data_IF_013610982317
#
_entry.id   IF_013610982317
#
_cell.length_a   1.000
_cell.length_b   1.000
_cell.length_c   1.000
_cell.angle_alpha   90.00
_cell.angle_beta   90.00
_cell.angle_gamma   90.00
#
_symmetry.space_group_name_H-M   'P 1'
#
loop_
_entity.id
_entity.type
_entity.pdbx_description
1 polymer ?
#
# COMPACT_ATOMS: atom_id res chain seq x y z
N UNK A 1 -14.61 13.94 -3.46
CA UNK A 1 -14.07 12.57 -1.97
C UNK A 1 -13.36 12.75 -0.76
N UNK A 2 -13.27 12.47 -0.09
CA UNK A 2 -12.43 12.93 1.18
C UNK A 2 -11.05 11.67 0.92
N UNK A 3 -9.58 12.18 0.85
CA UNK A 3 -8.39 11.20 0.88
C UNK A 3 -8.91 10.04 1.48
N UNK A 4 -9.34 10.19 2.94
CA UNK A 4 -9.84 8.96 3.79
C UNK A 4 -10.90 8.00 3.24
N UNK A 5 -11.71 8.40 1.92
CA UNK A 5 -12.69 7.85 1.34
C UNK A 5 -12.07 6.74 0.69
N UNK A 6 -10.72 6.84 -0.01
CA UNK A 6 -10.16 6.26 -0.66
C UNK A 6 -9.42 4.80 0.01
N UNK A 7 -8.85 4.95 1.48
CA UNK A 7 -8.10 4.38 2.21
C UNK A 7 -9.38 3.10 2.74
N UNK A 8 -10.29 3.66 2.66
CA UNK A 8 -11.40 3.07 3.28
C UNK A 8 -12.04 2.36 2.15
N UNK A 9 -12.13 2.67 0.84
CA UNK A 9 -12.61 1.81 0.08
C UNK A 9 -12.06 0.91 -0.61
N UNK A 10 -10.09 1.09 -0.42
CA UNK A 10 -9.26 0.00 -0.51
C UNK A 10 -9.49 -1.08 0.51
N UNK A 11 -9.36 -0.26 1.86
CA UNK A 11 -8.94 -1.57 2.96
C UNK A 11 -10.18 -2.91 2.69
N UNK A 12 -12.35 -1.85 2.30
CA UNK A 12 -13.69 -2.73 2.13
C UNK A 12 -13.10 -3.50 0.86
N UNK A 13 -12.12 -3.29 -0.15
CA UNK A 13 -12.22 -4.16 -1.14
C UNK A 13 -11.67 -5.19 -0.61
N UNK A 14 -10.56 -5.10 0.17
CA UNK A 14 -9.15 -6.02 0.64
C UNK A 14 -10.36 -6.99 1.62
N UNK A 15 -11.37 -6.45 2.39
CA UNK A 15 -11.97 -7.71 3.49
C UNK A 15 -12.86 -8.31 2.47
N UNK A 16 -13.27 -7.59 1.08
CA UNK A 16 -14.78 -8.47 0.23
C UNK A 16 -13.45 -9.47 -0.36
N UNK A 17 -12.69 -9.30 -0.60
CA UNK A 17 -11.55 -10.41 -1.52
C UNK A 17 -11.39 -11.61 -0.45
N UNK A 18 -11.18 -11.30 0.99
CA UNK A 18 -10.57 -12.22 1.56
C UNK A 18 -11.77 -12.41 1.88
N UNK A 19 -12.83 -12.59 2.01
CA UNK A 19 -14.55 -13.18 2.42
C UNK A 19 -14.79 -13.53 1.12
N UNK A 20 -14.56 -13.41 -0.06
CA UNK A 20 -15.12 -14.46 -1.32
C UNK A 20 -14.10 -15.53 -1.28
N UNK A 21 -12.80 -15.49 -0.35
CA UNK A 21 -11.48 -16.16 -1.04
C UNK A 21 -12.51 -17.39 0.53
N UNK A 22 -12.40 -17.08 1.62
CA UNK A 22 -12.89 -18.04 2.69
C UNK A 22 -14.17 -18.73 2.06
N UNK A 23 -15.20 -17.94 1.61
CA UNK A 23 -16.05 -18.59 1.18
C UNK A 23 -16.13 -20.17 -0.13
N UNK A 24 -15.27 -19.09 -0.98
CA UNK A 24 -14.58 -20.27 -1.55
C UNK A 24 -13.83 -21.47 -0.94
N UNK A 25 -12.98 -21.28 -0.10
CA UNK A 25 -12.25 -22.05 0.74
C UNK A 25 -12.86 -23.34 0.99
N UNK A 26 -14.32 -22.90 1.73
CA UNK A 26 -15.10 -23.17 2.35
C UNK A 26 -16.07 -24.71 1.46
N UNK A 27 -16.20 -24.05 0.09
CA UNK A 27 -16.98 -24.54 -1.04
C UNK A 27 -16.35 -25.37 -1.48
N UNK A 28 -14.92 -25.31 -1.65
CA UNK A 28 -14.33 -26.31 -2.12
C UNK A 28 -14.00 -27.23 -1.27
N UNK A 29 -13.70 -27.50 -0.06
CA UNK A 29 -13.97 -28.00 1.01
C UNK A 29 -14.62 -29.39 1.02
N UNK A 30 -15.86 -28.37 0.62
CA UNK A 30 -17.29 -29.78 0.54
C UNK A 30 -16.88 -30.71 -0.55
N UNK A 31 -17.20 -31.78 -0.41
CA UNK A 31 -16.63 -33.26 -1.40
C UNK A 31 -17.76 -33.06 -2.48
N UNK A 32 -19.06 -32.31 -1.75
CA UNK A 32 -20.69 -33.03 -2.84
C UNK A 32 -20.32 -31.61 -3.61
N UNK A 33 -19.60 -29.99 -3.34
CA UNK A 33 -19.71 -29.35 -4.20
C UNK A 33 -19.18 -29.33 -5.42
N UNK A 34 -19.63 -29.15 -6.97
CA UNK A 34 -18.38 -28.80 -7.78
C UNK A 34 -17.39 -28.12 -8.19
N UNK A 35 -18.04 -27.17 -7.03
CA UNK A 35 -17.12 -25.67 -6.88
C UNK A 35 -15.35 -26.27 -7.54
N UNK A 36 -14.80 -26.82 -6.39
CA UNK A 36 -13.55 -27.48 -7.11
C UNK A 36 -12.83 -27.99 -8.54
N UNK A 37 -13.85 -28.51 -9.12
CA UNK A 37 -13.99 -28.55 -10.37
C UNK A 37 -13.90 -27.71 -11.10
N UNK A 38 -14.71 -26.50 -11.20
CA UNK A 38 -14.82 -25.06 -12.23
C UNK A 38 -13.55 -24.40 -11.50
N UNK A 39 -13.04 -24.13 -10.51
CA UNK A 39 -11.87 -23.49 -10.40
C UNK A 39 -10.77 -24.26 -10.38
N UNK A 40 -10.58 -25.56 -10.88
CA UNK A 40 -9.23 -26.39 -11.62
C UNK A 40 -8.35 -26.71 -10.17
N UNK A 41 -8.77 -27.15 -8.84
CA UNK A 41 -7.80 -26.99 -7.94
C UNK A 41 -7.65 -28.86 -8.36
N UNK A 42 -6.78 -29.28 -8.48
CA UNK A 42 -6.33 -30.62 -8.89
C UNK A 42 -6.60 -31.72 -7.24
N UNK A 43 -7.62 -31.75 -6.91
CA UNK A 43 -8.52 -32.60 -5.84
C UNK A 43 -9.02 -34.40 -6.12
N UNK A 44 -8.72 -34.51 -7.17
CA UNK A 44 -9.74 -35.96 -7.83
C UNK A 44 -8.20 -37.23 -7.22
N UNK A 45 -8.85 -38.41 -7.33
CA UNK A 45 -8.11 -39.45 -6.69
C UNK A 45 -7.67 -39.31 -5.25
N UNK A 46 -7.71 -37.91 -4.69
CA UNK A 46 -7.25 -37.65 -3.49
C UNK A 46 -7.78 -37.61 -1.84
N UNK A 47 -6.78 -38.81 -0.82
CA UNK A 47 -7.69 -39.08 0.16
C UNK A 47 -8.15 -37.52 0.55
N UNK A 48 -9.15 -38.05 1.42
CA UNK A 48 -9.51 -36.66 2.41
C UNK A 48 -8.82 -35.81 3.51
N UNK A 49 -7.44 -36.52 4.22
CA UNK A 49 -6.33 -35.94 5.06
C UNK A 49 -5.72 -34.92 3.48
N UNK A 50 -5.34 -35.44 2.13
CA UNK A 50 -4.67 -34.72 1.75
C UNK A 50 -5.57 -33.67 0.69
N UNK A 51 -6.75 -34.26 0.52
CA UNK A 51 -7.85 -32.67 0.01
C UNK A 51 -7.62 -31.67 0.88
N UNK A 52 -8.04 -31.77 1.96
CA UNK A 52 -7.74 -30.41 2.84
C UNK A 52 -6.24 -30.29 3.26
N UNK A 53 -5.23 -30.45 3.02
CA UNK A 53 -3.55 -30.21 3.14
C UNK A 53 -3.90 -29.34 1.92
N UNK A 54 -4.06 -29.49 0.48
CA UNK A 54 -4.36 -29.32 -0.96
C UNK A 54 -5.13 -27.88 -0.74
N UNK A 55 -6.01 -28.04 -0.50
CA UNK A 55 -7.01 -26.97 -0.16
C UNK A 55 -6.44 -25.58 0.81
N UNK A 56 -6.01 -26.25 1.26
CA UNK A 56 -5.17 -25.49 2.75
C UNK A 56 -3.95 -24.18 2.23
N UNK A 57 -3.11 -25.54 1.50
CA UNK A 57 -2.10 -25.01 0.58
C UNK A 57 -2.19 -23.97 -0.50
N UNK A 58 -3.47 -23.79 -0.98
CA UNK A 58 -3.83 -23.48 -2.23
C UNK A 58 -4.38 -21.97 -1.46
N UNK A 59 -5.14 -22.13 -0.84
CA UNK A 59 -5.73 -20.35 -0.28
C UNK A 59 -4.82 -19.86 0.57
N UNK A 60 -4.35 -20.72 1.16
CA UNK A 60 -3.06 -19.76 2.37
C UNK A 60 -1.90 -19.28 1.13
N UNK A 61 -1.65 -19.60 -0.22
CA UNK A 61 -0.95 -18.95 -1.42
C UNK A 61 -1.56 -17.61 -1.82
N UNK A 62 -2.78 -18.01 -2.05
CA UNK A 62 -3.34 -17.11 -2.66
C UNK A 62 -3.93 -15.76 -1.63
N UNK A 63 -3.89 -16.43 -0.12
CA UNK A 63 -4.19 -15.01 0.77
C UNK A 63 -3.03 -14.41 0.63
N UNK A 64 -1.93 -15.17 0.88
CA UNK A 64 -0.60 -14.38 0.85
C UNK A 64 -0.13 -13.22 -0.45
N UNK A 65 -0.45 -13.96 -1.31
CA UNK A 65 -0.69 -12.58 -2.83
C UNK A 65 -1.48 -11.67 -2.38
N UNK A 66 -2.73 -11.84 -2.36
CA UNK A 66 -3.46 -11.02 -1.75
C UNK A 66 -2.88 -10.06 -0.89
N UNK A 67 -2.69 -10.30 0.25
CA UNK A 67 -2.00 -9.82 0.96
C UNK A 67 -0.51 -8.86 0.47
N UNK A 68 0.40 -9.13 0.08
CA UNK A 68 1.01 -8.60 -0.70
C UNK A 68 0.49 -7.46 -1.78
N UNK A 69 -0.56 -7.63 -2.69
CA UNK A 69 -0.76 -6.82 -4.06
C UNK A 69 -1.45 -5.46 -2.88
N UNK A 70 -2.09 -5.57 -2.49
CA UNK A 70 -3.06 -4.93 -1.44
C UNK A 70 -2.15 -3.94 -0.42
N UNK A 71 -1.19 -4.70 -0.16
CA UNK A 71 0.15 -4.01 0.51
C UNK A 71 0.64 -2.70 -0.24
N UNK A 72 1.24 -3.24 -1.48
CA UNK A 72 1.26 -2.62 -2.19
C UNK A 72 0.84 -1.43 -2.61
N UNK A 73 -0.68 -1.41 -2.74
CA UNK A 73 -1.76 -0.88 -3.38
C UNK A 73 -1.91 0.12 -2.39
N UNK A 74 -2.01 -0.07 -1.17
CA UNK A 74 -2.04 1.24 0.09
C UNK A 74 -1.50 2.25 0.03
N UNK A 75 0.10 1.33 -0.06
CA UNK A 75 1.25 2.05 -0.08
C UNK A 75 1.58 3.03 -0.90
N UNK A 76 1.53 2.70 -2.40
CA UNK A 76 1.22 3.12 -3.56
C UNK A 76 0.01 4.24 -3.42
N UNK A 77 -0.98 4.08 -3.05
CA UNK A 77 -1.88 5.30 -2.60
C UNK A 77 -1.44 6.51 -1.58
N UNK A 78 -0.84 5.88 -0.53
CA UNK A 78 -0.55 7.25 0.71
C UNK A 78 0.96 8.05 -0.70
N UNK A 79 1.71 7.43 -1.31
CA UNK A 79 2.80 7.98 -1.70
C UNK A 79 1.86 9.25 -2.60
N UNK A 80 0.69 8.36 -3.60
CA UNK A 80 0.45 9.40 -4.27
C UNK A 80 -0.21 10.54 -3.37
N UNK A 81 -0.75 10.29 -2.42
CA UNK A 81 -1.73 11.72 -1.19
C UNK A 81 -0.32 12.54 -1.31
N UNK A 82 0.18 12.11 -0.56
CA UNK A 82 2.08 13.07 0.07
C UNK A 82 2.15 13.87 -1.09
N UNK A 83 2.18 13.27 -2.35
CA UNK A 83 2.90 13.73 -3.66
C UNK A 83 1.82 14.72 -4.18
N UNK A 84 0.48 14.65 -3.88
CA UNK A 84 -0.57 15.49 -4.71
C UNK A 84 -1.18 16.71 -3.44
N UNK A 85 -0.02 16.77 -1.93
CA UNK A 85 -0.31 17.53 -1.47
C UNK A 85 1.21 18.69 -1.49
N UNK A 86 1.79 17.80 -1.52
CA UNK A 86 3.58 18.65 -1.92
C UNK A 86 3.20 19.22 -3.46
N UNK A 87 2.55 18.67 -4.11
CA UNK A 87 2.49 19.80 -5.94
C UNK A 87 1.37 20.97 -5.53
N UNK A 88 0.40 20.37 -4.22
CA UNK A 88 -0.81 21.44 -3.95
C UNK A 88 -0.15 23.22 -2.99
N UNK A 89 0.76 22.54 -2.44
CA UNK A 89 2.16 23.37 -1.66
C UNK A 89 2.65 24.11 -2.23
N UNK A 90 3.47 23.53 -3.56
CA UNK A 90 4.83 24.53 -4.11
C UNK A 90 3.85 25.19 -5.54
N UNK A 91 2.88 24.96 -5.67
CA UNK A 91 1.93 25.45 -6.08
C UNK A 91 1.23 26.90 -5.95
N UNK A 92 1.28 26.68 -4.33
CA UNK A 92 0.69 27.80 -3.75
C UNK A 92 1.64 28.88 -3.14
N UNK A 93 2.77 28.38 -2.43
CA UNK A 93 4.28 28.94 -2.84
C UNK A 93 4.20 30.16 -4.14
N UNK A 94 4.61 28.99 -5.46
CA UNK A 94 4.15 30.24 -6.61
C UNK A 94 2.97 31.17 -6.65
N UNK A 95 2.10 31.03 -6.28
CA UNK A 95 1.35 31.71 -6.37
C UNK A 95 1.29 32.46 -6.01
N UNK A 96 1.92 32.69 -4.10
CA UNK A 96 2.23 33.90 -3.09
C UNK A 96 3.54 35.23 -3.58
N UNK A 97 4.27 34.00 -4.21
CA UNK A 97 5.51 34.65 -4.68
C UNK A 97 5.42 35.26 -6.04
N UNK A 98 4.35 34.97 -6.80
CA UNK A 98 4.30 35.94 -8.19
C UNK A 98 3.48 37.09 -7.41
N UNK A 99 2.46 37.09 -6.98
CA UNK A 99 1.17 37.97 -6.24
C UNK A 99 2.46 39.24 -5.34
N UNK A 100 2.97 38.36 -4.54
CA UNK A 100 3.59 39.52 -3.15
C UNK A 100 4.88 39.93 -4.09
N UNK A 101 5.24 39.51 -5.40
CA UNK A 101 6.67 39.76 -5.46
C UNK A 101 6.37 40.06 -7.17
N UNK A 102 6.69 41.40 -7.95
CA UNK A 102 6.84 41.61 -9.07
C UNK A 102 8.09 40.70 -9.79
N UNK A 103 8.72 40.24 -8.99
CA UNK A 103 10.23 39.88 -10.02
C UNK A 103 10.14 38.39 -9.02
N UNK A 104 9.90 36.70 -10.24
CA UNK A 104 10.07 35.87 -8.81
C UNK A 104 11.80 35.23 -8.75
N UNK A 105 12.98 36.04 -7.75
CA UNK A 105 14.03 36.10 -8.04
C UNK A 105 13.63 36.44 -6.34
N UNK A 106 14.43 36.26 -5.49
CA UNK A 106 15.92 34.48 -5.58
C UNK A 106 14.47 33.37 -5.21
N UNK A 107 13.61 33.40 -5.38
CA UNK A 107 12.28 32.31 -5.53
C UNK A 107 12.48 31.37 -6.48
N UNK A 108 12.94 31.95 -7.34
CA UNK A 108 12.39 30.85 -8.66
C UNK A 108 13.88 29.67 -8.24
N UNK A 109 14.59 30.22 -7.46
CA UNK A 109 16.19 28.94 -6.81
C UNK A 109 15.14 27.88 -6.11
N UNK A 110 15.02 28.75 -5.29
CA UNK A 110 14.37 27.67 -4.26
C UNK A 110 13.20 27.12 -4.75
N UNK A 111 12.07 27.19 -5.60
CA UNK A 111 11.38 26.79 -6.09
C UNK A 111 11.45 25.87 -6.88
N UNK A 112 12.53 26.20 -8.19
CA UNK A 112 13.23 25.25 -8.92
C UNK A 112 14.22 23.30 -7.88
N UNK A 113 14.31 23.64 -6.65
CA UNK A 113 14.79 22.86 -5.86
C UNK A 113 13.76 21.99 -5.49
N UNK A 114 12.58 22.21 -5.41
CA UNK A 114 11.66 21.69 -5.05
C UNK A 114 10.81 21.08 -6.04
N UNK A 115 11.13 19.74 -6.38
CA UNK A 115 10.60 18.88 -6.88
C UNK A 115 10.07 19.07 -8.81
N UNK A 116 11.26 18.37 -9.55
CA UNK A 116 11.13 18.90 -10.79
C UNK A 116 10.26 18.12 -11.31
N UNK A 117 10.78 16.75 -11.58
CA UNK A 117 10.00 15.47 -12.73
C UNK A 117 9.64 14.74 -11.77
N UNK A 118 8.26 13.77 -12.37
CA UNK A 118 8.18 12.75 -11.87
C UNK A 118 8.82 11.66 -11.99
N UNK A 119 10.39 11.67 -12.55
CA UNK A 119 11.01 11.09 -11.87
C UNK A 119 11.85 11.08 -10.59
N UNK A 120 12.37 12.54 -10.34
CA UNK A 120 13.07 12.90 -9.52
C UNK A 120 11.84 12.70 -7.77
N UNK A 121 10.42 11.85 -7.86
CA UNK A 121 9.47 11.87 -7.22
C UNK A 121 9.43 10.65 -6.72
N UNK A 122 9.63 9.39 -7.40
CA UNK A 122 9.05 8.08 -7.38
C UNK A 122 9.77 7.15 -6.06
N UNK A 123 10.42 7.67 -4.95
CA UNK A 123 10.82 7.36 -4.07
C UNK A 123 10.08 7.29 -2.37
N UNK A 124 9.45 6.41 -2.14
CA UNK A 124 9.16 6.15 -0.48
C UNK A 124 10.10 6.96 0.29
N UNK A 125 11.28 6.80 -0.17
CA UNK A 125 12.26 7.10 0.61
C UNK A 125 12.48 8.96 0.79
N UNK A 126 12.45 9.32 -0.26
CA UNK A 126 11.86 10.50 -0.26
C UNK A 126 11.08 11.58 0.60
N UNK A 127 9.67 10.38 0.30
CA UNK A 127 8.20 10.67 1.40
C UNK A 127 9.27 10.87 2.60
N UNK A 128 9.91 9.81 2.79
CA UNK A 128 10.35 9.74 4.36
C UNK A 128 11.14 10.33 4.74
N UNK A 129 11.96 11.06 4.40
CA UNK A 129 12.69 12.47 4.36
C UNK A 129 12.42 13.54 4.54
N UNK A 130 10.93 13.64 3.77
CA UNK A 130 10.15 14.67 4.28
C UNK A 130 9.57 14.77 5.27
N UNK A 131 8.89 13.66 5.79
CA UNK A 131 8.26 13.17 6.59
C UNK A 131 8.72 13.75 8.65
N UNK A 132 9.91 12.67 8.75
CA UNK A 132 10.29 11.94 9.32
C UNK A 132 10.80 13.02 10.59
N UNK A 133 10.98 14.47 10.17
CA UNK A 133 11.48 15.18 10.79
C UNK A 133 9.83 16.18 11.96
N UNK A 134 8.68 15.87 11.04
CA UNK A 134 7.72 16.09 10.92
C UNK A 134 6.28 15.43 11.66
N UNK A 135 7.09 14.00 11.67
CA UNK A 135 6.08 12.72 12.70
C UNK A 135 7.00 12.66 13.82
N UNK A 136 6.17 11.95 14.57
CA UNK A 136 6.31 11.58 15.96
C UNK A 136 7.45 10.18 15.46
N UNK A 137 8.81 10.43 16.11
CA UNK A 137 9.60 9.38 16.19
C UNK A 137 9.71 7.70 15.64
N UNK A 138 8.24 7.26 16.50
CA UNK A 138 7.44 6.18 16.71
C UNK A 138 6.54 6.04 14.84
N UNK A 139 6.22 6.74 14.83
CA UNK A 139 5.52 7.02 13.32
C UNK A 139 6.77 6.73 12.36
N UNK A 140 7.54 7.55 12.60
CA UNK A 140 8.80 7.43 11.36
C UNK A 140 9.49 6.32 11.69
N UNK A 141 9.46 5.58 12.45
CA UNK A 141 10.25 4.24 12.59
C UNK A 141 9.23 3.03 11.80
N UNK A 142 7.68 3.28 12.30
CA UNK A 142 6.90 2.38 11.81
C UNK A 142 7.14 2.65 10.33
N UNK A 143 7.28 4.04 9.56
CA UNK A 143 6.61 4.34 8.45
C UNK A 143 8.21 3.61 7.40
N UNK A 144 9.56 3.45 8.38
CA UNK A 144 10.67 2.81 7.41
C UNK A 144 10.34 1.67 7.61
N UNK A 145 9.82 0.75 8.74
CA UNK A 145 9.68 -0.55 8.19
C UNK A 145 8.36 -0.79 7.27
N UNK A 146 7.50 -0.11 6.68
CA UNK A 146 6.21 0.05 5.88
C UNK A 146 7.23 -0.39 4.89
N UNK A 147 8.10 0.77 4.36
CA UNK A 147 9.41 0.78 3.01
C UNK A 147 10.05 -0.27 2.97
N UNK A 148 10.91 -0.79 4.01
CA UNK A 148 11.65 -1.91 4.32
C UNK A 148 10.54 -3.31 3.70
N UNK A 149 9.58 -3.30 3.85
CA UNK A 149 8.34 -4.27 3.49
C UNK A 149 7.66 -4.15 2.36
N UNK A 150 7.90 -3.06 1.79
CA UNK A 150 7.46 -2.27 0.18
C UNK A 150 8.73 -2.93 -1.10
N UNK A 151 9.57 -2.72 -0.45
CA UNK A 151 10.84 -3.18 -0.99
C UNK A 151 11.02 -4.65 -1.06
N UNK A 152 10.65 -5.24 -0.12
CA UNK A 152 11.32 -6.85 -0.04
C UNK A 152 10.00 -7.52 -0.73
N UNK A 153 8.65 -6.88 -1.21
CA UNK A 153 7.78 -7.27 -1.52
C UNK A 153 7.99 -7.49 -3.10
N UNK A 154 8.39 -5.64 -3.76
CA UNK A 154 8.12 -5.95 -4.84
C UNK A 154 10.00 -6.28 -5.66
N UNK A 155 10.60 -6.58 -4.79
CA UNK A 155 11.66 -7.44 -5.16
C UNK A 155 11.33 -8.55 -5.45
N UNK A 156 10.93 -9.15 -5.03
CA UNK A 156 10.75 -10.50 -4.42
C UNK A 156 11.87 -11.13 -3.78
N UNK A 157 11.75 -10.41 -2.02
CA UNK A 157 12.47 -11.00 -1.15
C UNK A 157 14.17 -10.60 -1.25
N UNK A 158 14.23 -9.84 -2.40
CA UNK A 158 16.16 -10.16 -2.65
C UNK A 158 16.63 -8.37 -1.84
N UNK A 159 15.78 -7.04 -1.88
CA UNK A 159 15.79 -6.01 -1.44
C UNK A 159 14.75 -5.65 -0.19
N UNK A 160 15.27 -4.91 1.14
CA UNK A 160 14.17 -4.76 1.97
C UNK A 160 14.55 -5.83 3.21
N UNK A 161 13.57 -5.73 4.07
CA UNK A 161 12.94 -6.60 4.97
C UNK A 161 11.83 -6.63 5.34
N UNK A 162 11.11 -7.94 5.28
CA UNK A 162 9.98 -8.64 6.10
C UNK A 162 9.42 -7.85 7.05
N UNK A 163 8.25 -6.82 7.00
CA UNK A 163 7.68 -6.51 8.18
C UNK A 163 6.56 -7.32 8.76
N UNK A 164 6.50 -7.48 9.82
CA UNK A 164 5.15 -8.29 11.07
C UNK A 164 3.91 -8.13 10.37
N UNK A 165 3.91 -6.32 9.88
CA UNK A 165 2.92 -5.70 10.23
C UNK A 165 1.46 -6.27 8.84
N UNK A 166 0.69 -6.24 9.63
CA UNK A 166 -0.63 -6.59 8.95
C UNK A 166 -1.04 -5.90 7.71
N UNK A 167 -1.71 -5.50 6.68
CA UNK A 167 -2.60 -4.82 6.44
C UNK A 167 -3.10 -3.64 7.01
N UNK A 168 -3.92 -4.57 8.07
CA UNK A 168 -5.03 -3.41 8.68
C UNK A 168 -4.23 -2.80 9.58
N UNK A 169 -2.64 -3.04 10.41
CA UNK A 169 -2.03 -2.12 10.83
C UNK A 169 -1.24 -1.48 10.22
N UNK A 170 -0.98 -1.34 8.85
CA UNK A 170 -0.05 -0.74 7.78
C UNK A 170 -1.73 0.49 7.30
N UNK A 171 -2.68 0.19 6.98
CA UNK A 171 -3.35 1.19 6.77
C UNK A 171 -3.59 2.36 7.98
N UNK A 172 -3.78 1.52 8.94
CA UNK A 172 -4.13 2.48 10.41
C UNK A 172 -2.42 3.21 11.05
N UNK A 173 -1.80 2.67 10.35
CA UNK A 173 -0.56 3.69 10.72
C UNK A 173 -0.49 5.10 9.65
N UNK A 174 -0.23 4.64 8.06
CA UNK A 174 -0.53 5.60 7.03
C UNK A 174 -1.40 6.55 7.20
N UNK A 175 -2.99 6.21 7.47
CA UNK A 175 -3.72 6.96 8.09
C UNK A 175 -3.28 7.98 9.27
N UNK A 176 -2.75 8.17 10.22
CA UNK A 176 -2.43 8.21 11.05
C UNK A 176 -1.08 9.46 11.24
N UNK A 177 -0.31 9.37 9.92
CA UNK A 177 0.73 9.62 9.60
C UNK A 177 -0.38 10.98 8.71
N UNK A 178 -1.01 10.60 7.92
CA UNK A 178 -2.27 11.51 6.97
C UNK A 178 -2.85 12.63 8.04
N UNK A 179 -3.40 12.06 9.14
CA UNK A 179 -3.97 13.20 9.30
C UNK A 179 -3.21 14.20 10.18
N UNK A 180 -2.02 14.20 10.20
CA UNK A 180 -0.40 15.17 11.20
C UNK A 180 0.01 15.94 9.96
N UNK A 181 -0.10 15.28 8.53
CA UNK A 181 0.01 16.63 7.71
C UNK A 181 -1.01 17.80 7.08
#
# INVERSE_FOLDING_TARGET
MSENDKFRELFQRYICLKRICENARERVSNPGDKYAQKIEIPLSGKKAVNRKREVAKYFDALYFKIDELFFLDIVAHFEQIVFNEINNASGQLKGIVKERYRKPAPFNKIVASFVKDEEDIYSLKNVYNLLENHIPKSLSEQLSAIIEHRNFIAHGGRIGKQSNNSVENTVTILSEILRRI
#
